data_IF_164272037464
#
_entry.id   IF_164272037464
#
_cell.length_a   1.000
_cell.length_b   1.000
_cell.length_c   1.000
_cell.angle_alpha   90.00
_cell.angle_beta   90.00
_cell.angle_gamma   90.00
#
_symmetry.space_group_name_H-M   'P 1'
#
loop_
_entity.id
_entity.type
_entity.pdbx_description
1 polymer ?
#
# COMPACT_ATOMS: atom_id res chain seq x y z
N UNK A 1 1.71 -9.43 18.62
CA UNK A 1 3.32 -9.52 18.81
C UNK A 1 4.18 -10.24 18.38
N UNK A 2 3.96 -9.95 16.89
CA UNK A 2 4.73 -11.06 16.44
C UNK A 2 6.11 -11.09 16.27
N UNK A 3 7.15 -12.27 16.90
CA UNK A 3 8.16 -12.24 16.65
C UNK A 3 9.01 -12.47 15.89
N UNK A 4 9.45 -11.78 15.15
CA UNK A 4 9.88 -11.65 13.76
C UNK A 4 11.47 -12.61 14.43
N UNK A 5 11.15 -14.07 14.07
CA UNK A 5 11.78 -15.03 14.05
C UNK A 5 13.15 -14.66 13.47
N UNK A 6 14.78 -14.65 14.27
CA UNK A 6 16.04 -14.36 13.90
C UNK A 6 16.71 -16.24 13.57
N UNK A 7 16.74 -16.56 12.24
CA UNK A 7 17.51 -18.15 12.76
C UNK A 7 18.31 -17.84 12.63
N UNK A 8 19.65 -17.82 13.95
CA UNK A 8 21.13 -17.69 14.07
C UNK A 8 21.72 -19.11 14.27
N UNK A 9 22.41 -19.70 13.04
CA UNK A 9 23.10 -21.05 13.00
C UNK A 9 24.54 -20.81 13.18
N UNK A 10 24.78 -20.97 14.08
CA UNK A 10 26.56 -20.51 14.56
C UNK A 10 27.08 -21.58 14.44
N UNK A 11 28.28 -22.38 13.75
CA UNK A 11 29.23 -23.45 13.64
C UNK A 11 30.59 -22.97 13.79
N UNK A 12 30.84 -23.33 14.86
CA UNK A 12 32.42 -22.03 15.15
C UNK A 12 33.45 -23.53 15.39
N UNK A 13 34.71 -23.15 13.88
CA UNK A 13 36.19 -24.10 14.55
C UNK A 13 37.24 -22.98 14.09
N UNK A 14 37.51 -22.68 15.08
CA UNK A 14 38.55 -21.45 15.13
C UNK A 14 38.78 -19.97 15.00
N UNK A 15 39.92 -19.13 15.74
CA UNK A 15 39.57 -18.10 16.01
C UNK A 15 39.27 -16.75 15.41
N UNK A 16 38.75 -17.17 14.09
CA UNK A 16 38.16 -16.00 13.13
C UNK A 16 37.08 -15.09 13.80
N UNK A 17 37.12 -13.58 13.52
CA UNK A 17 35.92 -12.98 14.04
C UNK A 17 34.99 -12.99 13.16
N UNK A 18 33.80 -13.80 13.79
CA UNK A 18 32.68 -14.44 13.42
C UNK A 18 31.97 -12.98 12.65
N UNK A 19 31.57 -12.51 11.53
CA UNK A 19 30.47 -12.19 10.67
C UNK A 19 29.46 -12.42 10.67
N UNK A 20 28.38 -11.93 11.81
CA UNK A 20 27.02 -12.63 11.63
C UNK A 20 26.37 -11.39 10.90
N UNK A 21 25.74 -12.17 9.32
CA UNK A 21 25.16 -11.61 8.28
C UNK A 21 23.61 -11.74 8.86
N UNK A 22 22.70 -10.75 9.64
CA UNK A 22 21.34 -10.49 9.75
C UNK A 22 21.01 -10.06 8.51
N UNK A 23 19.77 -11.06 7.84
CA UNK A 23 19.13 -10.63 6.81
C UNK A 23 17.64 -10.61 7.03
N UNK A 24 17.84 -9.50 7.71
CA UNK A 24 15.97 -9.40 8.15
C UNK A 24 14.88 -9.39 6.09
N UNK A 25 14.28 -9.81 6.37
CA UNK A 25 13.60 -10.25 4.99
C UNK A 25 12.49 -9.03 5.74
N UNK A 26 13.10 -7.33 5.06
CA UNK A 26 12.16 -6.14 4.77
C UNK A 26 10.82 -6.66 4.07
N UNK A 27 9.67 -5.65 4.48
CA UNK A 27 8.54 -6.10 3.50
C UNK A 27 8.86 -5.47 2.94
N UNK A 28 9.01 -5.85 1.56
CA UNK A 28 8.92 -5.40 0.03
C UNK A 28 7.97 -4.57 -0.57
N UNK A 29 7.38 -3.38 -0.61
CA UNK A 29 6.09 -2.66 -0.98
C UNK A 29 5.34 -3.75 -2.69
N UNK A 30 4.71 -4.24 -2.86
CA UNK A 30 4.10 -5.27 -4.36
C UNK A 30 4.25 -3.89 -5.31
N UNK A 31 5.34 -4.10 -6.20
CA UNK A 31 5.44 -4.09 -7.51
C UNK A 31 3.79 -3.67 -8.00
N UNK A 32 3.84 -1.93 -8.24
CA UNK A 32 2.47 -1.45 -8.98
C UNK A 32 2.39 -1.89 -10.31
N UNK A 33 3.29 -2.31 -11.22
CA UNK A 33 3.45 -2.00 -12.55
C UNK A 33 2.23 -3.08 -13.24
N UNK A 34 1.81 -4.21 -12.35
CA UNK A 34 0.26 -5.24 -13.13
C UNK A 34 -0.81 -4.60 -12.35
N UNK A 35 -1.11 -3.59 -11.18
CA UNK A 35 -2.67 -2.99 -10.53
C UNK A 35 -3.57 -3.00 -11.52
N UNK A 36 -4.24 -3.06 -11.40
CA UNK A 36 -5.74 -2.05 -12.33
C UNK A 36 -6.95 -2.14 -11.69
N UNK A 37 -7.49 -1.51 -12.02
CA UNK A 37 -8.30 -0.64 -11.29
C UNK A 37 -9.83 -1.43 -11.41
N UNK A 38 -10.02 -1.94 -10.43
CA UNK A 38 -11.64 -2.69 -10.64
C UNK A 38 -12.44 -2.07 -10.90
N UNK A 39 -12.95 -0.91 -9.72
CA UNK A 39 -13.93 0.07 -9.31
C UNK A 39 -13.40 0.85 -8.80
N UNK A 40 -14.66 2.11 -8.40
CA UNK A 40 -14.45 2.95 -7.41
C UNK A 40 -15.96 3.84 -7.65
N UNK A 41 -16.41 3.94 -6.79
CA UNK A 41 -17.70 4.24 -6.73
C UNK A 41 -18.08 5.52 -7.37
N UNK A 42 -17.17 6.28 -7.75
CA UNK A 42 -17.20 7.95 -7.79
C UNK A 42 -15.62 8.34 -8.15
N UNK A 43 -15.40 9.51 -9.70
CA UNK A 43 -13.96 9.78 -9.39
C UNK A 43 -14.71 11.46 -9.91
N UNK A 44 -13.86 12.45 -10.04
CA UNK A 44 -14.00 13.74 -10.30
C UNK A 44 -12.61 13.41 -11.89
N UNK A 45 -13.03 14.03 -13.23
CA UNK A 45 -12.79 13.81 -14.23
C UNK A 45 -10.82 14.18 -14.30
N UNK A 46 -10.62 15.11 -13.47
CA UNK A 46 -9.08 15.36 -12.86
C UNK A 46 -8.13 15.15 -12.26
N UNK A 47 -8.84 13.58 -11.39
CA UNK A 47 -8.52 13.02 -10.18
C UNK A 47 -8.84 11.79 -10.40
N UNK A 48 -8.87 10.75 -11.53
CA UNK A 48 -8.91 9.52 -11.91
C UNK A 48 -8.29 8.27 -10.80
N UNK A 49 -9.65 7.59 -10.71
CA UNK A 49 -9.46 6.29 -9.13
C UNK A 49 -8.22 5.22 -9.83
N UNK A 50 -7.05 5.62 -10.72
CA UNK A 50 -6.20 5.00 -11.00
C UNK A 50 -4.99 6.13 -10.78
N UNK A 51 -4.83 7.10 -10.35
CA UNK A 51 -4.01 7.93 -9.78
C UNK A 51 -3.80 7.81 -8.20
N UNK A 52 -4.35 6.69 -7.71
CA UNK A 52 -4.46 6.17 -6.15
C UNK A 52 -3.33 5.02 -6.49
N UNK A 53 -2.86 4.86 -7.25
CA UNK A 53 -1.55 3.63 -7.08
C UNK A 53 -0.17 4.14 -8.61
N UNK A 54 -0.55 5.23 -9.10
CA UNK A 54 0.14 5.31 -10.38
C UNK A 54 1.85 5.63 -9.78
N UNK A 55 2.09 5.88 -8.98
CA UNK A 55 2.97 6.17 -8.13
C UNK A 55 3.84 7.45 -8.14
N UNK A 56 2.85 8.66 -8.38
CA UNK A 56 3.27 10.23 -8.41
C UNK A 56 2.58 10.69 -7.46
N UNK A 57 3.28 11.10 -6.64
CA UNK A 57 2.89 11.66 -5.27
C UNK A 57 2.01 12.78 -5.57
N UNK A 58 2.34 13.59 -6.56
CA UNK A 58 1.56 14.91 -7.21
C UNK A 58 0.62 14.58 -7.68
N UNK A 59 -0.12 13.17 -8.26
CA UNK A 59 -1.63 13.03 -8.43
C UNK A 59 -2.17 12.21 -7.06
N UNK A 60 -3.64 12.40 -7.68
CA UNK A 60 -4.92 11.59 -6.03
C UNK A 60 -5.68 11.11 -6.92
N UNK A 61 -6.70 9.82 -6.67
CA UNK A 61 -8.04 9.84 -7.01
C UNK A 61 -9.04 11.03 -5.52
N UNK A 62 -9.80 11.27 -6.38
CA UNK A 62 -10.91 12.16 -5.47
C UNK A 62 -12.32 12.41 -6.40
N UNK A 63 -13.01 11.14 -5.17
CA UNK A 63 -14.57 11.10 -5.70
C UNK A 63 -15.25 12.41 -6.05
N UNK A 64 -16.33 12.93 -6.61
CA UNK A 64 -16.88 13.50 -7.08
C UNK A 64 -17.39 14.58 -5.97
N UNK A 65 -17.13 16.10 -5.82
CA UNK A 65 -17.51 16.99 -5.23
C UNK A 65 -18.19 17.96 -5.66
N UNK A 66 -18.79 17.78 -6.84
CA UNK A 66 -19.71 18.68 -7.62
C UNK A 66 -20.44 17.98 -9.03
N UNK A 67 -21.79 17.21 -8.37
CA UNK A 67 -22.61 17.03 -7.09
C UNK A 67 -21.40 16.11 -6.38
N UNK A 68 -21.75 16.18 -5.11
CA UNK A 68 -20.41 15.65 -4.19
C UNK A 68 -21.47 14.23 -4.10
N UNK A 69 -20.72 13.11 -4.22
CA UNK A 69 -21.14 11.97 -4.06
C UNK A 69 -21.53 11.53 -2.36
N UNK A 70 -22.18 10.73 -2.27
CA UNK A 70 -22.51 10.62 -0.49
C UNK A 70 -21.51 9.40 -0.34
N UNK A 71 -20.94 8.99 1.21
CA UNK A 71 -20.47 8.27 1.83
C UNK A 71 -21.17 7.08 2.48
N UNK A 72 -20.66 5.55 2.11
CA UNK A 72 -19.32 5.14 2.29
C UNK A 72 -18.46 5.43 0.65
N UNK A 73 -17.55 5.92 0.07
CA UNK A 73 -16.45 5.84 -0.63
C UNK A 73 -15.62 4.60 -1.04
N UNK A 74 -15.37 4.03 -1.91
CA UNK A 74 -14.57 3.04 -2.14
C UNK A 74 -13.84 3.06 -3.61
N UNK A 75 -12.73 1.96 -3.69
CA UNK A 75 -11.31 1.80 -4.33
C UNK A 75 -11.48 0.44 -4.48
N UNK A 76 -11.57 -0.59 -5.42
CA UNK A 76 -11.03 -2.00 -5.73
C UNK A 76 -9.80 -1.80 -6.43
N UNK A 77 -9.15 -2.70 -6.10
CA UNK A 77 -7.70 -2.89 -6.66
C UNK A 77 -7.32 -3.88 -7.22
N UNK A 78 -6.95 -4.86 -8.27
CA UNK A 78 -6.82 -5.81 -8.71
C UNK A 78 -5.04 -5.76 -8.68
N UNK A 79 -4.32 -6.30 -7.80
CA UNK A 79 -3.38 -6.72 -7.98
C UNK A 79 -1.92 -6.74 -8.89
N UNK A 80 -2.88 -8.07 -10.16
CA UNK A 80 -2.40 -8.72 -10.87
C UNK A 80 -1.99 -10.09 -10.57
N UNK A 81 -1.56 -10.31 -9.55
CA UNK A 81 -1.40 -11.84 -8.78
C UNK A 81 -2.15 -11.54 -7.17
N UNK A 82 -1.64 -13.02 -6.91
CA UNK A 82 -1.94 -12.98 -5.40
C UNK A 82 -0.52 -12.86 -4.36
N UNK A 83 -0.53 -12.23 -3.46
CA UNK A 83 0.26 -11.71 -2.54
C UNK A 83 -0.45 -11.99 -1.18
N UNK A 84 0.85 -12.38 -0.26
CA UNK A 84 0.29 -12.27 1.42
C UNK A 84 0.63 -10.96 1.44
N UNK A 85 -0.68 -10.34 2.01
CA UNK A 85 -0.69 -8.73 2.26
C UNK A 85 -0.30 -8.84 4.01
N UNK A 86 0.44 -7.91 4.44
CA UNK A 86 0.86 -7.78 6.00
C UNK A 86 0.46 -6.35 6.14
N UNK A 87 0.00 -5.14 5.41
CA UNK A 87 0.12 -3.97 5.47
C UNK A 87 -0.18 -3.31 4.51
N UNK A 88 -0.61 -1.89 5.11
CA UNK A 88 -1.23 -1.25 3.35
C UNK A 88 -0.99 0.43 3.98
N UNK A 89 -0.26 0.96 2.92
CA UNK A 89 -0.17 2.39 2.92
C UNK A 89 -0.96 3.20 1.87
N UNK A 90 -1.28 4.90 2.68
CA UNK A 90 -2.48 5.77 2.52
C UNK A 90 -1.23 7.01 2.35
N UNK A 91 -1.29 7.61 1.38
CA UNK A 91 -0.99 8.68 1.02
C UNK A 91 -1.61 10.03 0.82
N UNK A 92 -2.50 11.01 1.99
CA UNK A 92 -3.52 11.58 1.70
C UNK A 92 -2.78 12.61 0.38
N UNK A 93 -3.74 13.50 -0.13
CA UNK A 93 -3.01 14.57 -1.13
C UNK A 93 -2.08 15.20 -0.76
N UNK A 94 -0.90 15.60 -1.08
CA UNK A 94 0.06 16.65 -1.51
C UNK A 94 -0.05 18.08 -1.56
N UNK A 95 -0.91 18.45 -2.03
CA UNK A 95 -0.84 19.76 -2.58
C UNK A 95 -1.82 21.12 -1.60
N UNK A 96 -1.41 20.55 -0.24
CA UNK A 96 -1.62 21.87 1.05
C UNK A 96 -3.25 21.65 1.59
N UNK A 97 -3.86 20.97 0.79
CA UNK A 97 -5.41 20.85 1.46
C UNK A 97 -5.86 19.42 2.09
N UNK A 98 -6.73 19.63 2.73
CA UNK A 98 -7.13 18.60 4.04
C UNK A 98 -8.47 17.80 3.84
N UNK A 99 -9.18 18.37 2.61
CA UNK A 99 -10.64 17.44 2.25
C UNK A 99 -10.49 16.68 0.81
N UNK A 100 -10.84 15.38 1.40
CA UNK A 100 -10.40 13.80 1.14
C UNK A 100 -10.05 12.86 1.94
N UNK A 101 -9.12 13.87 2.96
CA UNK A 101 -8.47 12.98 4.29
C UNK A 101 -9.41 11.37 4.80
N UNK A 102 -8.71 10.26 4.34
CA UNK A 102 -9.89 9.36 5.02
C UNK A 102 -9.34 8.84 6.39
N UNK A 103 -10.26 9.23 7.27
CA UNK A 103 -10.01 9.00 8.77
C UNK A 103 -10.23 7.51 9.24
N UNK A 104 -11.51 7.27 9.06
CA UNK A 104 -12.10 6.12 9.15
C UNK A 104 -12.62 5.29 7.84
N UNK A 105 -11.69 3.70 8.19
CA UNK A 105 -11.58 3.23 6.95
C UNK A 105 -12.09 1.69 7.20
N UNK A 106 -12.64 0.65 6.11
CA UNK A 106 -12.30 -0.90 6.62
C UNK A 106 -11.60 -0.82 5.26
N UNK A 107 -10.65 -2.43 5.33
CA UNK A 107 -9.98 -2.67 4.99
C UNK A 107 -9.97 -4.13 4.34
N UNK A 108 -10.59 -4.62 2.32
CA UNK A 108 -10.54 -5.91 2.28
C UNK A 108 -10.32 -6.73 1.30
N UNK A 109 -10.01 -7.95 1.22
CA UNK A 109 -9.42 -8.92 0.67
C UNK A 109 -10.09 -9.48 0.22
N UNK A 110 -9.67 -10.18 -1.39
CA UNK A 110 -10.67 -11.16 -2.13
C UNK A 110 -9.52 -11.96 -2.81
N UNK A 111 -9.61 -13.48 -3.09
CA UNK A 111 -8.52 -14.58 -3.90
C UNK A 111 -9.13 -14.74 -4.83
#
# INVERSE_FOLDING_TARGET
GEKTGVTITTTSTSNSAMNVAVTTKEASLIPQTNWTLKYVDSYNWYNLGTYAFDGNKDTFWHTNWSPVAPMPHEIQIDLGATYNLSKFSYLPRQDGQINGTIKDYEFYVSS
#
